data_IF_795464231996
#
_entry.id   IF_795464231996
#
_cell.length_a   1.000
_cell.length_b   1.000
_cell.length_c   1.000
_cell.angle_alpha   90.00
_cell.angle_beta   90.00
_cell.angle_gamma   90.00
#
_symmetry.space_group_name_H-M   'P 1'
#
loop_
_entity.id
_entity.type
_entity.pdbx_description
1 polymer ?
#
# COMPACT_ATOMS: atom_id res chain seq x y z
N UNK A 1 14.22 32.78 28.41
CA UNK A 1 14.04 31.36 27.85
C UNK A 1 14.38 31.23 26.02
N UNK A 2 14.76 30.20 25.36
CA UNK A 2 14.88 30.56 24.18
C UNK A 2 13.94 30.19 23.17
N UNK A 3 13.62 31.08 22.31
CA UNK A 3 12.61 30.61 21.44
C UNK A 3 12.43 29.50 20.62
N UNK A 4 11.25 28.62 21.33
CA UNK A 4 10.91 27.23 21.11
C UNK A 4 10.88 27.16 19.49
N UNK A 5 12.11 27.08 18.50
CA UNK A 5 11.83 26.79 17.15
C UNK A 5 10.96 26.37 16.43
N UNK A 6 9.87 27.08 15.69
CA UNK A 6 8.93 26.47 15.34
C UNK A 6 9.32 25.19 14.15
N UNK A 7 9.51 24.15 14.28
CA UNK A 7 9.97 22.69 13.69
C UNK A 7 9.05 23.24 12.02
N UNK A 8 9.28 23.75 11.34
CA UNK A 8 9.19 23.35 9.97
C UNK A 8 9.26 22.21 9.50
N UNK A 9 8.38 21.64 10.05
CA UNK A 9 8.04 20.04 9.19
C UNK A 9 7.56 20.19 7.97
N UNK A 10 8.00 19.71 6.74
CA UNK A 10 8.34 19.56 6.07
C UNK A 10 6.94 18.68 4.87
N UNK A 11 5.57 18.78 6.32
CA UNK A 11 4.34 17.70 5.92
C UNK A 11 3.99 18.93 4.37
N UNK A 12 3.57 17.58 3.71
CA UNK A 12 2.90 17.49 2.34
C UNK A 12 1.62 18.66 2.52
N UNK A 13 0.87 20.16 1.94
CA UNK A 13 0.37 20.57 2.16
C UNK A 13 -1.06 19.95 1.77
N UNK A 14 -2.01 20.07 2.80
CA UNK A 14 -3.89 19.72 1.84
C UNK A 14 -4.07 20.41 0.65
N UNK A 15 -4.27 19.48 -0.01
CA UNK A 15 -4.94 19.61 -1.28
C UNK A 15 -6.63 20.31 -1.38
N UNK A 16 -6.78 21.32 -2.33
CA UNK A 16 -8.18 21.81 -1.79
C UNK A 16 -9.35 20.72 -2.53
N UNK A 17 -10.39 20.94 -1.98
CA UNK A 17 -11.51 19.60 -3.05
C UNK A 17 -11.32 20.14 -4.42
N UNK A 18 -11.02 21.40 -4.90
CA UNK A 18 -10.84 21.69 -6.61
C UNK A 18 -9.96 21.11 -6.99
N UNK A 19 -8.89 21.04 -6.30
CA UNK A 19 -8.03 20.46 -7.05
C UNK A 19 -7.75 18.77 -7.05
N UNK A 20 -8.14 18.00 -5.89
CA UNK A 20 -8.45 16.80 -5.16
C UNK A 20 -9.72 16.27 -6.60
N UNK A 21 -10.94 17.08 -6.89
CA UNK A 21 -11.57 16.42 -7.98
C UNK A 21 -11.24 16.74 -9.50
N UNK A 22 -10.45 17.79 -9.75
CA UNK A 22 -9.57 17.70 -11.01
C UNK A 22 -8.27 16.86 -10.88
N UNK A 23 -7.70 16.68 -10.28
CA UNK A 23 -6.95 14.89 -10.60
C UNK A 23 -7.64 13.83 -10.27
N UNK A 24 -9.02 13.40 -9.58
CA UNK A 24 -9.77 12.19 -9.32
C UNK A 24 -10.58 12.29 -10.89
N UNK A 25 -10.77 13.08 -11.94
CA UNK A 25 -11.31 13.43 -13.35
C UNK A 25 -10.02 12.59 -13.95
N UNK A 26 -9.02 12.55 -13.82
CA UNK A 26 -7.44 12.53 -14.86
C UNK A 26 -7.21 10.25 -14.03
N UNK A 27 -7.39 10.59 -12.24
CA UNK A 27 -6.90 8.79 -12.22
C UNK A 27 -8.21 7.98 -12.44
N UNK A 28 -9.31 8.69 -12.45
CA UNK A 28 -10.77 7.55 -13.48
C UNK A 28 -10.96 7.62 -14.54
N UNK A 29 -9.83 8.08 -15.29
CA UNK A 29 -10.01 8.61 -16.89
C UNK A 29 -10.34 6.52 -17.16
N UNK A 30 -10.94 6.74 -18.40
CA UNK A 30 -11.75 5.35 -18.99
C UNK A 30 -13.15 4.84 -18.08
N UNK A 31 -13.17 3.91 -18.40
CA UNK A 31 -14.48 2.76 -17.93
C UNK A 31 -14.46 2.85 -16.66
N UNK A 32 -13.62 2.61 -15.92
CA UNK A 32 -13.24 2.06 -14.58
C UNK A 32 -13.20 3.21 -13.48
N UNK A 33 -13.91 3.91 -12.42
CA UNK A 33 -14.00 4.90 -12.07
C UNK A 33 -13.92 4.29 -10.56
N UNK A 34 -13.28 4.18 -9.96
CA UNK A 34 -13.23 3.31 -8.58
C UNK A 34 -12.52 4.72 -7.15
N UNK A 35 -11.93 5.54 -7.76
CA UNK A 35 -11.78 6.65 -6.74
C UNK A 35 -12.59 7.73 -6.31
N UNK A 36 -13.01 7.83 -4.95
CA UNK A 36 -13.81 9.00 -4.65
C UNK A 36 -13.40 9.90 -3.95
N UNK A 37 -13.48 11.08 -3.07
CA UNK A 37 -13.46 12.10 -2.26
C UNK A 37 -13.79 11.80 -1.01
N UNK A 38 -14.36 11.78 -0.07
CA UNK A 38 -15.06 11.47 1.36
C UNK A 38 -14.17 12.42 2.28
N UNK A 39 -15.33 12.59 2.80
CA UNK A 39 -14.99 13.55 4.39
C UNK A 39 -15.55 13.21 5.35
N UNK A 40 -15.00 13.18 6.72
CA UNK A 40 -15.87 12.93 7.73
C UNK A 40 -16.07 14.69 8.79
N UNK A 41 -17.53 14.67 8.83
CA UNK A 41 -17.87 15.63 9.66
C UNK A 41 -18.47 15.29 11.11
N UNK A 42 -17.59 15.20 12.10
CA UNK A 42 -17.95 15.14 13.32
C UNK A 42 -18.80 16.26 13.72
N UNK A 43 -19.60 16.98 14.32
CA UNK A 43 -20.21 18.02 15.42
C UNK A 43 -19.20 18.80 16.16
N UNK A 44 -17.98 17.80 16.77
CA UNK A 44 -16.93 18.37 17.59
C UNK A 44 -15.34 18.38 17.24
N UNK A 45 -15.32 17.24 15.83
CA UNK A 45 -13.75 17.34 15.33
C UNK A 45 -13.63 17.95 14.32
N UNK A 46 -12.49 18.59 13.95
CA UNK A 46 -11.47 19.03 13.34
C UNK A 46 -12.37 18.57 11.02
N UNK A 47 -12.73 18.73 10.51
CA UNK A 47 -12.74 17.84 9.72
C UNK A 47 -11.93 17.29 8.32
N UNK A 48 -12.31 16.19 8.17
CA UNK A 48 -11.18 15.38 7.59
C UNK A 48 -11.54 15.26 6.32
N UNK A 49 -10.46 14.92 5.20
CA UNK A 49 -10.62 14.33 3.97
C UNK A 49 -9.59 12.75 3.86
N UNK A 50 -10.27 11.81 3.12
CA UNK A 50 -9.61 10.95 2.30
C UNK A 50 -10.57 10.10 1.49
N UNK A 51 -9.33 9.43 0.44
CA UNK A 51 -9.79 9.11 -0.83
C UNK A 51 -10.54 7.50 -0.82
N UNK A 52 -11.34 7.09 -1.24
CA UNK A 52 -11.60 5.64 -1.08
C UNK A 52 -11.66 4.96 -2.74
N UNK A 53 -11.11 4.04 -2.69
CA UNK A 53 -11.61 2.95 -3.88
C UNK A 53 -11.94 1.73 -2.99
N UNK A 54 -12.96 1.07 -4.53
CA UNK A 54 -13.31 -0.51 -4.53
C UNK A 54 -12.66 -1.00 -5.52
N UNK A 55 -11.96 -2.41 -5.30
CA UNK A 55 -11.92 -3.11 -6.81
C UNK A 55 -11.89 -4.38 -6.70
N UNK A 56 -12.19 -5.30 -7.65
CA UNK A 56 -12.75 -6.38 -7.43
C UNK A 56 -11.91 -7.20 -9.13
N UNK A 57 -10.72 -8.06 -8.31
CA UNK A 57 -10.22 -9.00 -8.94
C UNK A 57 -10.89 -10.19 -9.47
N UNK A 58 -9.87 -11.35 -10.62
CA UNK A 58 -10.83 -12.39 -11.12
C UNK A 58 -10.30 -13.57 -10.66
N UNK A 59 -9.41 -13.64 -9.07
CA UNK A 59 -9.56 -14.25 -7.89
C UNK A 59 -8.67 -13.95 -6.83
N UNK A 60 -8.33 -14.48 -5.92
CA UNK A 60 -7.42 -14.34 -4.85
C UNK A 60 -6.16 -14.50 -4.66
N UNK A 61 -5.40 -15.25 -6.00
CA UNK A 61 -4.05 -15.25 -6.39
C UNK A 61 -3.72 -13.60 -7.22
N UNK A 62 -4.68 -13.56 -7.98
CA UNK A 62 -4.83 -12.06 -8.27
C UNK A 62 -4.64 -10.95 -7.75
N UNK A 63 -5.70 -10.75 -6.51
CA UNK A 63 -5.54 -9.66 -5.56
C UNK A 63 -4.30 -9.99 -4.38
N UNK A 64 -3.86 -11.02 -4.48
CA UNK A 64 -2.19 -10.97 -3.65
C UNK A 64 -1.56 -10.15 -4.64
N UNK A 65 -1.56 -10.65 -5.59
CA UNK A 65 -0.31 -10.07 -7.05
C UNK A 65 -0.60 -8.49 -6.46
N UNK A 66 -1.57 -8.39 -6.90
CA UNK A 66 -2.40 -6.99 -6.98
C UNK A 66 -1.78 -5.71 -5.62
N UNK A 67 -2.14 -6.67 -4.35
CA UNK A 67 -1.92 -5.89 -3.17
C UNK A 67 -0.26 -5.95 -2.30
N UNK A 68 0.47 -6.85 -3.14
CA UNK A 68 1.99 -6.93 -3.21
C UNK A 68 2.23 -5.87 -3.43
N UNK A 69 2.03 -5.61 -5.13
CA UNK A 69 2.52 -4.41 -5.96
C UNK A 69 2.56 -2.93 -5.18
N UNK A 70 1.16 -3.36 -4.65
CA UNK A 70 0.55 -1.71 -4.13
C UNK A 70 1.29 -1.71 -2.63
N UNK A 71 1.91 -2.96 -2.05
CA UNK A 71 2.64 -2.78 -0.51
C UNK A 71 4.46 -2.10 -1.31
N UNK A 72 4.55 -2.97 -2.29
CA UNK A 72 6.05 -2.25 -2.95
C UNK A 72 5.51 -0.55 -2.92
N UNK A 73 4.99 -0.20 -3.80
CA UNK A 73 4.94 1.13 -4.00
C UNK A 73 4.76 1.88 -3.05
N UNK A 74 3.86 1.65 -1.79
CA UNK A 74 3.21 2.34 -0.66
C UNK A 74 5.01 2.56 0.15
N UNK A 75 5.61 1.49 -0.12
CA UNK A 75 7.03 1.60 0.94
C UNK A 75 8.04 2.69 0.43
N UNK A 76 8.44 2.70 -1.48
CA UNK A 76 9.10 3.78 -1.93
C UNK A 76 8.44 4.47 -1.38
N UNK A 77 7.60 5.15 -1.56
CA UNK A 77 6.74 6.34 -1.41
C UNK A 77 6.82 6.98 0.11
N UNK A 78 6.97 5.98 0.80
CA UNK A 78 6.58 6.40 2.32
C UNK A 78 5.56 7.16 2.38
N UNK A 79 4.56 5.90 1.89
CA UNK A 79 2.69 7.29 2.10
C UNK A 79 2.07 4.91 1.76
N UNK A 80 1.53 5.35 3.34
CA UNK A 80 0.86 3.85 3.27
C UNK A 80 -0.58 3.67 3.63
N UNK A 81 -1.57 3.14 2.31
CA UNK A 81 -2.77 3.11 2.39
C UNK A 81 -3.46 2.09 3.74
N UNK A 82 -5.00 2.57 3.97
CA UNK A 82 -5.65 1.72 4.75
C UNK A 82 -6.30 0.99 3.54
N UNK A 83 -5.89 -0.79 3.51
CA UNK A 83 -6.70 -1.68 2.89
C UNK A 83 -7.18 -3.01 3.79
N UNK A 84 -8.43 -2.80 3.18
CA UNK A 84 -9.57 -4.13 3.44
C UNK A 84 -9.36 -4.73 2.31
N UNK A 85 -9.37 -6.27 2.80
CA UNK A 85 -9.73 -6.99 1.53
C UNK A 85 -10.33 -8.43 1.98
N UNK A 86 -11.49 -9.00 0.82
CA UNK A 86 -12.34 -10.08 1.37
C UNK A 86 -12.26 -11.23 0.19
N UNK A 87 -11.29 -11.93 -0.33
CA UNK A 87 -11.23 -12.29 -1.31
C UNK A 87 -11.06 -11.54 -2.61
N UNK A 88 -11.73 -11.72 -3.24
CA UNK A 88 -10.84 -11.08 -4.47
C UNK A 88 -11.68 -9.70 -4.47
N UNK A 89 -12.23 -8.97 -3.13
CA UNK A 89 -12.51 -7.31 -3.54
C UNK A 89 -11.75 -6.62 -2.65
N UNK A 90 -11.16 -5.44 -2.78
CA UNK A 90 -10.00 -4.95 -2.17
C UNK A 90 -10.88 -3.48 -1.96
N UNK A 91 -10.54 -3.24 -1.07
CA UNK A 91 -11.26 -1.31 -0.51
C UNK A 91 -9.89 -0.73 0.07
N UNK A 92 -9.46 0.57 -0.80
CA UNK A 92 -8.68 1.21 -0.38
C UNK A 92 -9.25 2.73 0.56
N UNK A 93 -8.46 3.24 1.42
CA UNK A 93 -8.87 4.70 1.82
C UNK A 93 -7.57 4.86 2.28
N UNK A 94 -6.97 6.50 1.37
CA UNK A 94 -5.95 7.69 1.14
C UNK A 94 -6.23 8.75 2.37
N UNK A 95 -5.38 8.62 3.31
CA UNK A 95 -5.33 10.27 3.85
C UNK A 95 -3.90 10.52 4.25
N UNK A 96 -3.30 11.49 4.01
CA UNK A 96 -2.06 11.87 5.20
C UNK A 96 -2.46 12.42 6.47
N UNK A 97 -1.81 11.18 7.22
CA UNK A 97 -2.17 11.19 8.94
C UNK A 97 -1.75 12.84 9.10
N UNK A 98 -0.29 13.05 8.98
CA UNK A 98 0.67 14.23 9.78
C UNK A 98 0.57 15.66 8.90
N UNK A 99 -0.97 15.62 8.12
CA UNK A 99 -1.51 16.82 7.26
C UNK A 99 -3.02 16.93 8.06
N UNK A 100 -3.10 16.70 9.32
CA UNK A 100 -4.65 16.64 9.95
C UNK A 100 -5.32 15.76 9.50
N UNK A 101 -5.35 14.71 8.64
CA UNK A 101 -6.21 13.20 8.29
C UNK A 101 -6.96 14.18 6.68
N UNK A 102 -5.94 14.84 5.78
CA UNK A 102 -6.29 15.55 4.46
C UNK A 102 -5.27 14.67 3.49
N UNK A 103 -6.44 14.92 2.52
CA UNK A 103 -6.11 14.18 0.90
C UNK A 103 -4.41 15.58 0.77
N UNK A 104 -3.09 14.84 0.11
CA UNK A 104 -2.51 15.44 -0.22
C UNK A 104 -1.69 15.09 -1.43
N UNK A 105 -0.70 15.49 -1.96
CA UNK A 105 -0.70 14.87 -3.19
C UNK A 105 -0.35 14.00 -3.13
N UNK A 106 0.51 13.30 -1.96
CA UNK A 106 0.99 12.12 -1.45
C UNK A 106 -0.27 10.76 -1.99
N UNK A 107 -1.37 11.15 -1.45
CA UNK A 107 -2.74 10.33 -1.77
C UNK A 107 -3.17 10.18 -3.04
N UNK A 108 -2.80 11.52 -3.66
CA UNK A 108 -3.04 11.56 -5.52
C UNK A 108 -2.13 10.48 -5.95
N UNK A 109 -0.69 10.75 -5.68
CA UNK A 109 0.09 9.92 -6.32
C UNK A 109 -0.06 8.29 -6.27
N UNK A 110 -0.45 7.77 -4.77
CA UNK A 110 -0.41 6.79 -4.53
C UNK A 110 -1.67 5.90 -5.45
N UNK A 111 -2.77 7.28 -5.15
CA UNK A 111 -4.08 6.26 -5.92
C UNK A 111 -3.74 6.26 -7.27
N UNK A 112 -2.85 7.11 -8.00
CA UNK A 112 -2.16 6.59 -9.62
C UNK A 112 -1.57 5.42 -9.90
N UNK A 113 -0.75 5.08 -8.52
CA UNK A 113 0.20 3.78 -8.88
C UNK A 113 -1.07 2.73 -8.83
N UNK A 114 -2.02 2.78 -7.52
CA UNK A 114 -2.73 1.60 -7.67
C UNK A 114 -3.36 1.35 -8.61
N UNK A 115 -3.98 2.27 -9.38
CA UNK A 115 -5.08 2.38 -10.84
C UNK A 115 -3.86 1.78 -12.13
N UNK A 116 -3.00 2.03 -11.92
CA UNK A 116 -2.12 1.61 -12.88
C UNK A 116 -1.21 -0.15 -12.60
N UNK A 117 -0.90 -0.28 -11.49
CA UNK A 117 -0.77 -1.26 -10.93
C UNK A 117 -1.73 -3.12 -10.91
N UNK A 118 -3.53 -1.81 -10.98
CA UNK A 118 -4.58 -2.86 -11.13
C UNK A 118 -4.98 -3.14 -12.93
N UNK A 119 -4.79 -2.27 -13.71
CA UNK A 119 -4.87 -2.60 -15.29
C UNK A 119 -3.71 -3.36 -15.38
N UNK A 120 -2.39 -3.38 -14.48
CA UNK A 120 -1.61 -4.35 -14.79
C UNK A 120 -1.78 -5.58 -14.70
N UNK A 121 -2.33 -5.49 -13.39
CA UNK A 121 -2.43 -7.21 -13.44
C UNK A 121 -3.94 -7.83 -13.58
N UNK A 122 -4.75 -7.16 -14.44
CA UNK A 122 -5.92 -7.28 -15.08
C UNK A 122 -5.64 -7.70 -16.41
N UNK A 123 -4.42 -7.68 -17.17
CA UNK A 123 -3.76 -7.78 -18.60
C UNK A 123 -3.55 -9.09 -18.38
N UNK A 124 -2.61 -9.56 -17.15
CA UNK A 124 -1.61 -10.92 -17.13
C UNK A 124 -2.85 -11.69 -17.20
N UNK A 125 -2.66 -12.50 -18.57
CA UNK A 125 -2.74 -13.93 -18.55
C UNK A 125 -2.68 -14.73 -17.00
N UNK A 126 -4.03 -15.42 -17.16
CA UNK A 126 -4.06 -16.45 -15.80
C UNK A 126 -2.89 -17.73 -15.78
N UNK A 127 -2.27 -17.78 -16.82
CA UNK A 127 -1.15 -18.61 -17.42
C UNK A 127 0.31 -18.11 -17.94
N UNK A 128 0.71 -16.84 -17.57
CA UNK A 128 1.91 -15.92 -18.16
C UNK A 128 3.09 -17.07 -17.38
N UNK A 129 3.92 -18.10 -17.91
CA UNK A 129 5.32 -18.07 -17.34
C UNK A 129 5.82 -16.73 -16.38
N UNK A 130 5.62 -15.43 -16.39
CA UNK A 130 5.99 -14.64 -15.98
C UNK A 130 5.92 -14.87 -14.12
N UNK A 131 4.41 -15.40 -14.41
CA UNK A 131 3.40 -14.91 -13.35
C UNK A 131 3.75 -16.27 -12.42
N UNK A 132 3.78 -17.13 -13.21
CA UNK A 132 4.71 -18.78 -12.42
C UNK A 132 5.74 -18.49 -12.16
N UNK A 133 7.32 -18.13 -13.32
CA UNK A 133 7.93 -17.68 -12.16
C UNK A 133 8.46 -16.83 -10.89
N UNK A 134 7.45 -15.66 -10.80
CA UNK A 134 6.83 -14.94 -9.98
C UNK A 134 6.81 -15.28 -8.20
N UNK A 135 5.65 -16.47 -8.46
CA UNK A 135 5.26 -17.06 -7.61
C UNK A 135 6.29 -18.02 -6.96
N UNK A 136 7.09 -19.18 -8.06
CA UNK A 136 8.15 -19.64 -7.62
C UNK A 136 8.64 -18.95 -7.18
N UNK A 137 9.28 -17.61 -7.49
CA UNK A 137 10.17 -17.06 -6.70
C UNK A 137 10.01 -16.52 -5.79
N UNK A 138 8.41 -16.48 -5.04
CA UNK A 138 8.48 -16.39 -3.56
C UNK A 138 8.14 -17.40 -3.26
N UNK A 139 7.66 -18.61 -3.31
CA UNK A 139 7.55 -19.54 -3.11
C UNK A 139 8.90 -20.37 -2.71
N UNK A 140 10.01 -20.20 -3.12
CA UNK A 140 11.41 -20.55 -2.90
C UNK A 140 12.05 -19.56 -1.60
N UNK A 141 11.90 -18.13 -1.81
CA UNK A 141 12.02 -17.60 -0.98
C UNK A 141 11.55 -17.47 0.20
N UNK A 142 10.57 -18.31 0.68
CA UNK A 142 9.77 -18.55 1.75
C UNK A 142 10.14 -19.86 2.40
N UNK A 143 10.44 -20.91 1.59
CA UNK A 143 11.22 -22.06 2.08
C UNK A 143 12.83 -22.03 2.30
N UNK A 144 13.50 -21.57 1.43
CA UNK A 144 15.33 -20.83 2.37
C UNK A 144 14.75 -19.81 3.64
N UNK A 145 13.81 -18.92 3.70
CA UNK A 145 13.78 -18.31 4.99
C UNK A 145 13.62 -19.72 5.97
N UNK A 146 12.65 -20.25 5.86
CA UNK A 146 12.79 -21.21 6.85
C UNK A 146 13.51 -22.68 7.26
N UNK A 147 14.65 -22.97 5.71
CA UNK A 147 15.78 -23.88 5.83
C UNK A 147 16.70 -22.62 6.39
N UNK A 148 17.28 -21.37 5.97
CA UNK A 148 18.10 -20.61 6.83
C UNK A 148 17.45 -20.36 8.51
N UNK A 149 16.49 -20.62 8.91
CA UNK A 149 16.29 -20.30 10.44
C UNK A 149 16.45 -21.81 10.78
N UNK A 150 16.26 -22.51 10.32
CA UNK A 150 16.62 -24.02 10.65
C UNK A 150 17.79 -24.56 10.75
N UNK A 151 18.60 -23.69 10.34
CA UNK A 151 20.06 -23.89 9.96
C UNK A 151 20.47 -23.43 11.13
N UNK A 152 20.22 -22.00 11.33
CA UNK A 152 20.65 -21.11 12.32
C UNK A 152 20.92 -21.58 13.89
N UNK A 153 19.12 -22.04 13.76
CA UNK A 153 18.86 -22.95 15.48
C UNK A 153 20.34 -24.16 15.64
N UNK A 154 20.15 -24.94 14.05
CA UNK A 154 20.75 -25.93 14.37
C UNK A 154 22.41 -25.90 14.56
N UNK A 155 23.51 -24.36 13.91
CA UNK A 155 24.46 -24.07 14.47
C UNK A 155 24.51 -23.61 15.89
N UNK A 156 23.29 -22.51 16.40
CA UNK A 156 23.52 -21.95 17.80
C UNK A 156 23.48 -23.17 18.47
N UNK A 157 22.73 -24.34 18.35
CA UNK A 157 22.26 -25.22 19.21
C UNK A 157 23.77 -26.08 19.38
N UNK A 158 24.61 -25.93 18.48
CA UNK A 158 25.86 -26.98 18.53
C UNK A 158 27.43 -26.22 19.02
N UNK A 159 27.13 -24.89 19.21
CA UNK A 159 27.84 -23.81 19.60
C UNK A 159 27.67 -23.94 21.14
N UNK A 160 26.49 -23.77 21.73
CA UNK A 160 25.92 -23.77 23.15
C UNK A 160 26.01 -25.63 23.67
N UNK A 161 26.68 -26.06 23.29
CA UNK A 161 27.57 -28.06 23.65
C UNK A 161 28.80 -28.15 23.84
N UNK A 162 29.87 -27.08 22.59
CA UNK A 162 30.58 -27.15 23.21
C UNK A 162 31.57 -26.25 23.70
N UNK A 163 30.82 -25.22 24.48
CA UNK A 163 31.22 -24.52 25.30
C UNK A 163 30.99 -24.80 27.13
N UNK A 164 30.27 -25.92 27.22
CA UNK A 164 30.38 -26.68 28.40
C UNK A 164 31.01 -27.49 29.06
N UNK A 165 32.37 -27.80 28.50
CA UNK A 165 33.16 -28.83 28.96
C UNK A 165 34.67 -28.32 29.59
#
# INVERSE_FOLDING_TARGET
MPPVLKRLTSLAPPLTTKAIIDELRLVNSGDYKPWKLEHTTNNEDKPTSFLSAHYQLSSFAKTWLFLSEVAREANKTKHHPTIITTYNKVDFKLTTHDAGNQVTNKDITLAYAIRDIFLQVQVLPGKSKSFESFLKGISERSMLSEASKTIENLMSAKDSKQNKS
#
